data_IF_007812758660
#
_entry.id   IF_007812758660
#
_cell.length_a   1.000
_cell.length_b   1.000
_cell.length_c   1.000
_cell.angle_alpha   90.00
_cell.angle_beta   90.00
_cell.angle_gamma   90.00
#
_symmetry.space_group_name_H-M   'P 1'
#
loop_
_entity.id
_entity.type
_entity.pdbx_description
1 polymer ?
#
# COMPACT_ATOMS: atom_id res chain seq x y z
N UNK A 1 1.06 12.27 16.37
CA UNK A 1 1.01 11.41 14.60
C UNK A 1 2.40 11.08 13.63
N UNK A 2 2.67 9.89 13.80
CA UNK A 2 4.11 10.18 13.08
C UNK A 2 3.40 10.24 11.35
N UNK A 3 4.34 11.00 11.12
CA UNK A 3 4.48 11.64 9.27
C UNK A 3 5.63 11.31 8.97
N UNK A 4 5.65 9.86 7.89
CA UNK A 4 7.34 9.83 7.00
C UNK A 4 7.06 10.68 6.01
N UNK A 5 8.43 11.28 5.50
CA UNK A 5 8.78 11.94 4.45
C UNK A 5 10.10 11.36 3.77
N UNK A 6 10.23 10.77 2.56
CA UNK A 6 11.32 10.47 2.36
C UNK A 6 11.24 10.86 0.59
N UNK A 7 12.00 11.59 -0.07
CA UNK A 7 11.93 11.63 -1.46
C UNK A 7 12.48 10.33 -1.96
N UNK A 8 13.40 9.61 -1.26
CA UNK A 8 14.65 8.33 -2.05
C UNK A 8 14.70 7.61 -0.72
N UNK A 9 14.57 6.23 -1.38
CA UNK A 9 14.62 4.82 -1.17
C UNK A 9 13.73 3.71 -1.47
N UNK A 10 14.17 2.50 -1.13
CA UNK A 10 13.23 2.00 -1.82
C UNK A 10 11.56 0.91 -1.06
N UNK A 11 11.55 1.43 0.49
CA UNK A 11 10.52 1.32 0.92
C UNK A 11 10.58 2.07 1.94
N UNK A 12 9.15 2.77 2.34
CA UNK A 12 8.58 3.13 3.10
C UNK A 12 7.57 2.86 4.10
N UNK A 13 7.50 3.17 5.25
CA UNK A 13 6.69 2.59 6.44
C UNK A 13 6.03 3.89 7.37
N UNK A 14 4.90 3.76 7.42
CA UNK A 14 4.32 4.95 8.78
C UNK A 14 3.05 4.19 9.20
N UNK A 15 3.01 4.48 10.40
CA UNK A 15 1.32 3.83 11.21
C UNK A 15 0.46 4.75 11.14
N UNK A 16 0.69 6.20 10.73
CA UNK A 16 -0.35 7.06 9.86
C UNK A 16 -0.02 7.45 8.82
N UNK A 17 0.90 8.51 8.02
CA UNK A 17 0.65 8.87 7.01
C UNK A 17 2.78 8.78 6.62
N UNK A 18 2.19 8.21 4.83
CA UNK A 18 3.37 8.04 4.48
C UNK A 18 3.44 8.45 2.84
N UNK A 19 4.38 9.49 3.00
CA UNK A 19 4.59 10.60 1.99
C UNK A 19 6.11 10.08 1.18
N UNK A 20 5.88 9.18 -0.37
CA UNK A 20 7.33 8.68 -0.55
C UNK A 20 7.17 9.53 -2.12
N UNK A 21 8.35 10.07 -2.46
CA UNK A 21 8.37 10.46 -4.15
C UNK A 21 9.07 9.80 -5.12
N UNK A 22 9.72 9.09 -4.91
CA UNK A 22 11.07 8.63 -5.98
C UNK A 22 11.44 6.74 -5.50
N UNK A 23 11.04 6.49 -4.05
CA UNK A 23 11.07 5.38 -3.90
C UNK A 23 10.24 4.06 -4.73
N UNK A 24 10.61 2.54 -4.01
CA UNK A 24 9.68 1.56 -4.69
C UNK A 24 8.24 1.21 -4.37
N UNK A 25 8.14 1.47 -2.99
CA UNK A 25 7.26 0.90 -1.82
C UNK A 25 6.61 1.95 -0.75
N UNK A 26 5.50 2.53 -0.72
CA UNK A 26 5.01 3.39 0.66
C UNK A 26 4.01 2.71 1.43
N UNK A 27 4.15 2.48 2.21
CA UNK A 27 3.17 1.95 3.34
C UNK A 27 2.97 2.66 4.44
N UNK A 28 0.91 2.48 4.59
CA UNK A 28 0.95 3.02 5.56
C UNK A 28 -0.42 2.53 6.38
N UNK A 29 -0.63 2.52 7.60
CA UNK A 29 -2.06 1.53 7.99
C UNK A 29 -2.85 3.52 7.70
N UNK A 30 -3.00 4.36 7.73
CA UNK A 30 -3.43 5.92 7.52
C UNK A 30 -3.34 6.01 6.11
N UNK A 31 -2.75 6.88 5.96
CA UNK A 31 -2.50 7.02 4.38
C UNK A 31 -1.24 6.79 3.94
N UNK A 32 -1.28 6.18 2.36
CA UNK A 32 -0.24 6.45 1.68
C UNK A 32 0.13 6.83 0.57
N UNK A 33 1.01 8.21 0.34
CA UNK A 33 1.01 8.84 -0.72
C UNK A 33 2.08 8.67 -1.30
N UNK A 34 2.21 8.57 -2.99
CA UNK A 34 3.14 8.15 -3.70
C UNK A 34 3.69 8.63 -5.20
N UNK A 35 4.27 9.30 -5.53
CA UNK A 35 4.46 10.05 -6.55
C UNK A 35 5.01 9.21 -7.79
N UNK A 36 6.07 8.74 -7.80
CA UNK A 36 6.51 8.04 -8.86
C UNK A 36 6.86 7.07 -8.48
N UNK A 37 6.93 5.98 -7.67
CA UNK A 37 6.85 4.57 -7.27
C UNK A 37 6.33 3.40 -7.96
N UNK A 38 6.10 2.52 -7.73
CA UNK A 38 5.69 1.08 -8.16
C UNK A 38 4.43 0.97 -7.45
N UNK A 39 4.50 0.94 -5.92
CA UNK A 39 3.40 0.22 -5.23
C UNK A 39 3.21 1.38 -3.86
N UNK A 40 2.11 2.17 -3.69
CA UNK A 40 1.34 2.24 -2.82
C UNK A 40 0.27 1.52 -1.78
N UNK A 41 0.49 1.36 -0.51
CA UNK A 41 -0.61 0.64 0.25
C UNK A 41 -0.83 1.35 1.34
N UNK A 42 -2.46 1.01 1.72
CA UNK A 42 -2.42 1.53 2.76
C UNK A 42 -3.93 1.31 3.24
N UNK A 43 -4.29 0.88 4.71
CA UNK A 43 -5.73 0.47 5.37
C UNK A 43 -6.40 1.57 4.72
N UNK A 44 -6.31 2.31 5.05
CA UNK A 44 -7.49 3.70 4.91
C UNK A 44 -7.26 4.29 3.64
N UNK A 45 -6.43 5.02 2.87
CA UNK A 45 -5.87 5.69 1.87
C UNK A 45 -5.11 5.60 1.37
N UNK A 46 -5.02 5.18 -0.62
CA UNK A 46 -3.69 5.20 -1.54
C UNK A 46 -3.79 6.22 -2.53
N UNK A 47 -3.28 7.26 -3.13
CA UNK A 47 -2.84 8.49 -3.26
C UNK A 47 -1.96 7.74 -4.70
N UNK A 48 -1.85 8.00 -5.82
CA UNK A 48 -1.05 7.39 -6.63
C UNK A 48 -0.83 8.47 -7.91
N UNK A 49 -0.02 9.24 -8.26
CA UNK A 49 0.11 10.19 -9.53
C UNK A 49 0.43 9.56 -10.71
N UNK A 50 1.99 8.92 -10.42
CA UNK A 50 2.30 8.07 -11.25
C UNK A 50 2.98 6.91 -11.53
N UNK A 51 2.55 6.29 -10.39
CA UNK A 51 3.15 5.08 -10.17
C UNK A 51 2.74 3.71 -10.65
N UNK A 52 2.79 2.26 -10.73
CA UNK A 52 2.30 1.20 -11.41
C UNK A 52 0.98 0.95 -10.26
N UNK A 53 1.10 1.03 -9.41
CA UNK A 53 0.05 0.24 -8.50
C UNK A 53 -0.52 1.03 -7.07
N UNK A 54 -1.74 1.08 -6.96
CA UNK A 54 -2.06 2.35 -6.07
C UNK A 54 -3.32 0.65 -4.52
N UNK A 55 -3.00 0.39 -4.02
CA UNK A 55 -3.66 -0.76 -2.52
C UNK A 55 -4.45 -0.09 -1.87
N UNK A 56 -5.28 0.12 -1.40
CA UNK A 56 -6.13 0.19 0.00
C UNK A 56 -7.46 -0.87 0.29
N UNK A 57 -7.57 -0.73 1.71
CA UNK A 57 -8.50 -1.58 2.29
C UNK A 57 -9.68 -0.52 1.99
N UNK A 58 -9.20 0.84 2.11
CA UNK A 58 -10.74 1.79 2.41
C UNK A 58 -10.90 2.42 0.81
N UNK A 59 -9.66 3.20 0.37
CA UNK A 59 -10.22 3.73 -0.91
C UNK A 59 -8.99 4.05 -1.73
N UNK A 60 -8.60 3.75 -2.85
CA UNK A 60 -7.18 3.35 -3.95
C UNK A 60 -7.58 5.14 -5.23
N UNK A 61 -6.93 5.68 -5.56
CA UNK A 61 -6.77 6.84 -6.16
C UNK A 61 -5.64 6.75 -7.02
N UNK A 62 -5.78 7.11 -8.45
CA UNK A 62 -4.72 7.16 -9.01
C UNK A 62 -5.01 8.34 -10.30
N UNK A 63 -4.08 8.95 -10.24
CA UNK A 63 -4.18 10.12 -12.01
C UNK A 63 -3.88 9.14 -12.84
N UNK A 64 -2.74 8.80 -13.13
CA UNK A 64 -1.57 7.94 -14.34
C UNK A 64 -1.11 6.65 -14.02
N UNK A 65 -2.00 5.83 -12.82
CA UNK A 65 -1.43 5.04 -12.80
C UNK A 65 -2.05 3.71 -13.62
N UNK A 66 -1.39 2.60 -13.55
CA UNK A 66 -1.86 1.12 -14.22
C UNK A 66 -2.75 0.40 -13.46
N UNK A 67 -2.58 0.89 -12.23
CA UNK A 67 -4.12 -0.05 -11.20
C UNK A 67 -4.05 0.63 -10.58
N UNK A 68 -5.58 0.24 -9.48
CA UNK A 68 -5.95 0.89 -8.27
C UNK A 68 -7.28 0.06 -7.58
N UNK A 69 -6.66 -0.75 -6.27
CA UNK A 69 -7.06 -1.85 -6.03
C UNK A 69 -7.84 -1.19 -4.67
N UNK A 70 -8.93 -1.58 -4.11
CA UNK A 70 -9.53 -0.97 -3.12
C UNK A 70 -10.84 -2.08 -3.19
N UNK A 71 -11.16 -2.39 -1.39
CA UNK A 71 -12.21 -2.96 -0.82
C UNK A 71 -13.34 -2.28 -0.80
N UNK A 72 -12.89 -1.00 -0.71
CA UNK A 72 -13.81 0.40 -0.30
C UNK A 72 -13.99 0.89 -2.00
N UNK A 73 -13.63 2.24 -1.96
CA UNK A 73 -13.96 2.63 -3.32
C UNK A 73 -12.46 3.34 -3.96
N UNK A 74 -12.51 2.76 -5.40
CA UNK A 74 -11.42 3.52 -6.61
C UNK A 74 -11.94 4.43 -7.38
N UNK A 75 -11.05 5.73 -7.48
CA UNK A 75 -10.89 6.49 -8.32
C UNK A 75 -9.88 6.51 -9.43
N UNK A 76 -10.39 7.09 -10.59
CA UNK A 76 -9.21 7.01 -11.82
C UNK A 76 -9.97 7.77 -12.50
N UNK A 77 -8.32 8.49 -12.76
CA UNK A 77 -8.61 10.32 -13.67
C UNK A 77 -8.42 9.76 -15.15
N UNK A 78 -8.14 9.24 -15.23
CA UNK A 78 -7.21 8.35 -16.86
C UNK A 78 -6.91 6.85 -16.93
N UNK A 79 -7.87 6.25 -16.60
CA UNK A 79 -9.02 5.12 -17.53
C UNK A 79 -8.03 3.57 -17.66
N UNK A 80 -7.59 3.18 -16.71
CA UNK A 80 -7.19 2.07 -16.17
C UNK A 80 -8.19 1.42 -14.99
N UNK A 81 -8.40 -0.17 -15.21
CA UNK A 81 -9.54 -0.64 -14.32
C UNK A 81 -9.25 -0.81 -12.97
N UNK A 82 -10.73 -0.62 -12.26
CA UNK A 82 -10.66 -0.46 -10.69
C UNK A 82 -11.05 -1.57 -10.81
N UNK A 83 -10.06 -2.30 -10.10
CA UNK A 83 -10.43 -4.33 -9.17
C UNK A 83 -11.27 -3.89 -8.31
N UNK A 84 -12.93 -4.14 -7.72
CA UNK A 84 -13.18 -4.42 -6.80
C UNK A 84 -12.46 -6.10 -6.59
N UNK A 85 -11.91 -6.42 -5.49
CA UNK A 85 -10.98 -7.59 -5.13
C UNK A 85 -11.96 -8.07 -4.10
N UNK A 86 -11.91 -8.96 -3.98
CA UNK A 86 -12.25 -10.31 -2.85
C UNK A 86 -11.27 -10.28 -1.66
N UNK A 87 -10.19 -10.81 -2.09
CA UNK A 87 -9.10 -10.32 -0.99
C UNK A 87 -7.65 -9.61 -1.71
N UNK A 88 -6.80 -9.09 -0.70
CA UNK A 88 -5.87 -8.49 -1.27
C UNK A 88 -4.61 -9.22 -0.09
N UNK A 89 -3.64 -10.15 -0.76
CA UNK A 89 -2.55 -10.38 0.09
C UNK A 89 -1.46 -9.85 -0.03
N UNK A 90 -0.67 -9.19 1.26
CA UNK A 90 0.93 -8.40 1.03
C UNK A 90 2.01 -8.74 2.10
N UNK A 91 2.70 -9.35 1.22
CA UNK A 91 4.15 -9.82 1.77
C UNK A 91 4.99 -8.41 2.48
N UNK A 92 4.92 -8.86 3.68
CA UNK A 92 5.30 -8.10 4.79
C UNK A 92 7.13 -8.08 4.72
N UNK A 93 7.45 -9.58 5.05
CA UNK A 93 8.38 -10.09 4.78
C UNK A 93 8.96 -11.59 4.40
N UNK A 94 9.71 -11.85 4.17
CA UNK A 94 10.05 -13.53 4.52
C UNK A 94 9.39 -14.35 5.52
N UNK A 95 8.32 -15.01 5.24
CA UNK A 95 7.39 -15.72 6.30
C UNK A 95 6.29 -14.90 7.11
N UNK A 96 6.06 -13.48 6.20
CA UNK A 96 5.55 -12.75 6.74
C UNK A 96 4.17 -12.00 5.70
N UNK A 97 2.63 -12.35 5.88
CA UNK A 97 1.78 -12.27 4.46
C UNK A 97 0.38 -11.67 5.40
N UNK A 98 0.47 -10.31 5.13
CA UNK A 98 -1.06 -9.64 5.91
C UNK A 98 -2.23 -10.23 4.21
N UNK A 99 -3.11 -10.93 4.82
CA UNK A 99 -3.88 -11.47 4.14
C UNK A 99 -5.47 -10.29 4.21
N UNK A 100 -6.27 -9.43 3.78
CA UNK A 100 -7.19 -8.55 3.98
C UNK A 100 -8.14 -9.16 2.87
N UNK A 101 -8.92 -9.98 3.16
CA UNK A 101 -10.45 -9.76 2.68
C UNK A 101 -11.51 -9.01 2.52
N UNK A 102 -12.13 -9.08 1.43
CA UNK A 102 -13.77 -8.27 2.11
C UNK A 102 -14.58 -8.12 3.09
N UNK A 103 -14.03 -9.66 4.01
CA UNK A 103 -15.29 -10.39 5.19
C UNK A 103 -13.94 -10.57 6.01
N UNK A 104 -13.19 -10.62 5.69
CA UNK A 104 -11.99 -11.37 6.85
C UNK A 104 -10.44 -10.76 6.61
N UNK A 105 -9.85 -10.07 7.81
CA UNK A 105 -8.69 -9.42 8.05
C UNK A 105 -7.91 -11.36 8.62
N UNK A 106 -6.93 -11.58 8.29
CA UNK A 106 -5.84 -12.27 8.65
C UNK A 106 -4.67 -12.06 8.56
N UNK A 107 -3.49 -12.05 9.19
CA UNK A 107 -1.88 -11.78 9.27
C UNK A 107 -1.66 -13.24 9.39
N UNK A 108 -0.85 -13.63 8.29
CA UNK A 108 -0.16 -15.38 8.29
C UNK A 108 1.60 -14.78 8.41
N UNK A 109 1.60 -15.04 9.91
CA UNK A 109 3.41 -15.28 9.90
C UNK A 109 3.42 -17.18 9.98
N UNK A 110 4.41 -17.05 8.90
CA UNK A 110 5.15 -18.54 8.02
C UNK A 110 6.43 -18.74 9.43
N UNK A 111 6.93 -19.83 10.09
CA UNK A 111 8.17 -19.14 10.66
C UNK A 111 9.19 -19.64 10.24
N UNK A 112 9.98 -18.57 10.71
CA UNK A 112 11.30 -18.18 10.96
C UNK A 112 11.27 -17.07 11.91
N UNK A 113 12.45 -16.89 12.88
CA UNK A 113 12.39 -16.66 13.64
C UNK A 113 13.61 -15.07 13.34
N UNK A 114 12.62 -13.74 13.21
CA UNK A 114 13.37 -12.84 12.78
C UNK A 114 13.95 -12.20 14.49
N UNK A 115 15.27 -12.51 14.46
CA UNK A 115 15.73 -11.75 16.29
C UNK A 115 16.08 -10.40 16.19
N UNK A 116 15.05 -9.45 16.81
CA UNK A 116 16.01 -7.98 16.88
C UNK A 116 16.95 -7.89 17.13
N UNK A 117 17.76 -7.20 16.38
CA UNK A 117 19.12 -6.54 17.27
C UNK A 117 18.34 -5.17 17.40
N UNK A 118 18.77 -5.05 18.66
CA UNK A 118 18.74 -4.12 19.39
C UNK A 118 19.95 -2.99 18.64
#
# INVERSE_FOLDING_TARGET
>A
MSTSYHANGKTMWSLDKAYHNNGKTAWSLGKAYHSNGKTAWSLGKAYHPNGKTAWSLGKAYHANGKTAYSLGKGYHDNGRSMGSIDSIELQLGEGIRLVCGKFDQALYVYGKSVLGSA
#
